data_IF_465888725079
#
_entry.id   IF_465888725079
#
_cell.length_a   1.000
_cell.length_b   1.000
_cell.length_c   1.000
_cell.angle_alpha   90.00
_cell.angle_beta   90.00
_cell.angle_gamma   90.00
#
_symmetry.space_group_name_H-M   'P 1'
#
loop_
_entity.id
_entity.type
_entity.pdbx_description
1 polymer ?
#
# COMPACT_ATOMS: atom_id res chain seq x y z
N UNK A 1 -37.10 19.66 -4.87
CA UNK A 1 -36.84 18.34 -5.61
C UNK A 1 -35.94 18.59 -6.66
N UNK A 2 -34.98 18.19 -5.86
CA UNK A 2 -33.71 18.56 -5.77
C UNK A 2 -32.63 17.83 -7.43
N UNK A 3 -31.90 18.65 -8.42
CA UNK A 3 -31.11 17.99 -9.27
C UNK A 3 -30.06 17.37 -9.17
N UNK A 4 -29.91 16.63 -7.98
CA UNK A 4 -28.68 15.82 -7.77
C UNK A 4 -28.67 14.21 -8.27
N UNK A 5 -29.90 13.93 -9.02
CA UNK A 5 -29.58 12.51 -9.89
C UNK A 5 -29.82 12.48 -11.10
N UNK A 6 -29.25 13.19 -11.84
CA UNK A 6 -28.95 13.31 -13.09
C UNK A 6 -27.43 12.79 -14.10
N UNK A 7 -26.51 12.74 -13.15
CA UNK A 7 -25.29 12.22 -13.82
C UNK A 7 -24.39 10.74 -13.25
N UNK A 8 -25.53 10.11 -12.53
CA UNK A 8 -24.82 8.86 -11.87
C UNK A 8 -25.03 7.44 -12.71
N UNK A 9 -25.89 7.72 -14.27
CA UNK A 9 -26.02 6.63 -14.93
C UNK A 9 -25.78 6.64 -16.25
N UNK A 10 -24.61 7.32 -16.83
CA UNK A 10 -24.31 7.77 -17.66
C UNK A 10 -22.95 7.68 -18.08
N UNK A 11 -22.05 7.06 -18.53
CA UNK A 11 -20.45 7.34 -18.23
C UNK A 11 -19.58 6.11 -17.62
N UNK A 12 -19.08 4.55 -17.59
CA UNK A 12 -18.41 4.15 -17.49
C UNK A 12 -18.00 3.05 -18.48
N UNK A 13 -18.34 3.52 -19.89
CA UNK A 13 -18.27 2.99 -21.31
C UNK A 13 -16.84 3.18 -21.79
N UNK A 14 -16.04 4.52 -21.09
CA UNK A 14 -15.06 4.64 -21.65
C UNK A 14 -13.88 4.58 -20.48
N UNK A 15 -12.60 4.05 -20.61
CA UNK A 15 -11.34 3.81 -20.00
C UNK A 15 -10.94 5.43 -18.90
N UNK A 16 -10.52 4.80 -17.80
CA UNK A 16 -9.89 6.04 -16.86
C UNK A 16 -8.74 6.66 -17.45
N UNK A 17 -8.73 8.17 -17.47
CA UNK A 17 -7.88 9.02 -17.95
C UNK A 17 -7.10 9.19 -16.97
N UNK A 18 -7.63 9.15 -15.59
CA UNK A 18 -6.13 9.10 -14.34
C UNK A 18 -6.67 7.58 -13.50
N UNK A 19 -5.76 7.25 -13.12
CA UNK A 19 -5.86 6.10 -12.44
C UNK A 19 -4.87 6.92 -11.38
N UNK A 20 -5.52 6.06 -9.54
CA UNK A 20 -5.42 6.51 -8.45
C UNK A 20 -4.88 5.06 -7.57
N UNK A 21 -3.55 4.60 -7.30
CA UNK A 21 -3.14 3.40 -6.77
C UNK A 21 -2.64 3.38 -5.58
N UNK A 22 -3.01 3.04 -4.54
CA UNK A 22 -2.31 3.21 -3.36
C UNK A 22 -1.72 1.62 -2.59
N UNK A 23 -0.46 1.39 -2.43
CA UNK A 23 -0.16 -0.05 -2.19
C UNK A 23 -0.10 -0.53 -0.98
N UNK A 24 -0.56 -1.10 -0.38
CA UNK A 24 -0.48 -1.32 1.18
C UNK A 24 0.01 -2.82 1.43
N UNK A 25 0.75 -3.41 1.99
CA UNK A 25 1.36 -4.88 2.59
C UNK A 25 2.33 -4.94 3.60
N UNK A 26 2.65 -5.84 3.70
CA UNK A 26 3.87 -5.99 4.72
C UNK A 26 5.18 -5.24 4.28
N UNK A 27 5.94 -5.02 5.17
CA UNK A 27 7.10 -4.44 5.23
C UNK A 27 8.07 -5.80 4.35
N UNK A 28 8.91 -5.43 3.15
CA UNK A 28 9.46 -5.86 2.05
C UNK A 28 8.97 -7.27 1.03
N UNK A 29 7.45 -6.76 1.40
CA UNK A 29 6.07 -7.51 0.21
C UNK A 29 6.33 -6.84 -1.42
N UNK A 30 7.65 -5.73 -1.23
CA UNK A 30 8.11 -5.63 -2.52
C UNK A 30 7.68 -4.18 -3.48
N UNK A 31 6.41 -3.55 -2.55
CA UNK A 31 5.86 -2.59 -2.77
C UNK A 31 6.24 -1.29 -3.55
N UNK A 32 7.56 -0.99 -2.92
CA UNK A 32 8.23 0.65 -3.54
C UNK A 32 8.49 0.17 -4.77
N UNK A 33 9.91 -1.41 -5.24
CA UNK A 33 9.59 -2.07 -6.70
C UNK A 33 8.84 -1.97 -7.23
N UNK A 34 7.49 -2.27 -6.62
CA UNK A 34 5.99 -2.02 -7.58
C UNK A 34 6.11 -1.42 -7.96
N UNK A 35 5.67 -0.29 -7.08
CA UNK A 35 5.25 1.12 -7.56
C UNK A 35 6.47 1.65 -8.76
N UNK A 36 7.74 1.54 -8.94
CA UNK A 36 9.02 1.57 -9.89
C UNK A 36 8.80 1.23 -10.61
N UNK A 37 8.39 -0.16 -11.33
CA UNK A 37 8.07 -0.62 -11.97
C UNK A 37 6.60 -0.23 -12.72
N UNK A 38 5.42 -0.36 -12.00
CA UNK A 38 4.66 0.24 -12.39
C UNK A 38 4.74 1.88 -13.31
N UNK A 39 5.43 2.91 -12.94
CA UNK A 39 5.54 4.23 -12.91
C UNK A 39 6.57 4.05 -14.06
N UNK A 40 7.23 3.35 -14.48
CA UNK A 40 8.39 3.22 -15.66
C UNK A 40 9.63 3.68 -15.21
N UNK A 41 9.65 4.09 -13.44
CA UNK A 41 11.23 5.24 -13.23
C UNK A 41 11.41 4.54 -11.42
N UNK A 42 12.42 4.54 -11.04
CA UNK A 42 12.72 4.62 -9.96
C UNK A 42 12.85 6.24 -9.38
N UNK A 43 11.74 6.13 -8.00
CA UNK A 43 11.14 7.06 -7.38
C UNK A 43 11.05 6.94 -6.23
N UNK A 44 10.50 5.51 -5.59
CA UNK A 44 10.99 4.96 -4.33
C UNK A 44 11.81 4.09 -4.02
N UNK A 45 12.28 4.38 -2.60
CA UNK A 45 13.69 4.10 -2.34
C UNK A 45 13.76 2.60 -1.91
N UNK A 46 14.57 1.53 -2.70
CA UNK A 46 14.74 0.16 -3.24
C UNK A 46 15.77 -0.20 -2.40
N UNK A 47 16.95 0.39 -1.76
CA UNK A 47 17.99 -0.10 -1.72
C UNK A 47 18.20 -0.99 0.00
N UNK A 48 18.59 -1.60 -0.10
CA UNK A 48 19.51 -2.77 0.89
C UNK A 48 19.65 -1.74 2.33
N UNK A 49 20.16 -0.58 1.82
CA UNK A 49 19.93 0.54 3.43
C UNK A 49 19.20 1.56 3.60
N UNK A 50 18.64 1.08 2.55
CA UNK A 50 17.23 1.91 2.43
C UNK A 50 16.62 1.43 3.94
N UNK A 51 16.40 2.89 4.88
CA UNK A 51 15.44 2.86 6.62
C UNK A 51 14.22 2.33 5.55
N UNK A 52 13.43 1.29 6.52
CA UNK A 52 11.84 0.46 6.10
C UNK A 52 10.98 2.28 5.81
N UNK A 53 10.03 2.00 4.88
CA UNK A 53 9.41 3.19 4.37
C UNK A 53 8.39 3.62 5.54
N UNK A 54 8.72 4.81 6.25
CA UNK A 54 8.00 5.26 6.99
C UNK A 54 6.97 6.70 7.00
N UNK A 55 7.21 7.10 5.96
CA UNK A 55 6.38 7.83 5.44
C UNK A 55 5.75 7.87 4.07
N UNK A 56 3.90 7.50 3.76
CA UNK A 56 4.49 7.42 2.65
C UNK A 56 4.35 7.94 1.56
N UNK A 57 4.66 7.74 0.65
CA UNK A 57 5.47 8.64 -0.62
C UNK A 57 4.38 8.62 -2.12
N UNK A 58 4.24 9.34 -2.38
CA UNK A 58 3.33 10.11 -3.64
C UNK A 58 4.38 9.64 -4.96
N UNK A 59 4.09 9.15 -6.42
CA UNK A 59 5.02 10.04 -7.55
C UNK A 59 3.35 9.77 -8.40
N UNK A 60 3.71 10.01 -9.63
CA UNK A 60 3.13 10.59 -10.86
C UNK A 60 3.84 10.11 -11.91
N UNK A 61 3.02 9.33 -13.07
CA UNK A 61 3.98 9.17 -14.72
C UNK A 61 2.51 9.44 -15.14
N UNK A 62 3.18 8.95 -16.68
CA UNK A 62 2.17 8.70 -17.99
C UNK A 62 2.60 7.18 -18.44
N UNK A 63 1.73 6.24 -18.37
CA UNK A 63 1.91 4.72 -18.48
C UNK A 63 1.03 4.41 -19.31
N UNK A 64 0.64 3.89 -20.70
CA UNK A 64 -0.08 2.84 -21.19
C UNK A 64 -0.81 4.30 -21.97
N UNK A 65 -0.39 5.76 -21.95
CA UNK A 65 -1.50 6.60 -22.36
C UNK A 65 -2.43 7.36 -20.86
N UNK A 66 -2.00 6.37 -19.87
CA UNK A 66 -3.21 7.25 -18.88
C UNK A 66 -1.72 7.65 -17.68
N UNK A 67 -2.62 8.76 -17.06
CA UNK A 67 -2.28 9.55 -15.86
C UNK A 67 -2.20 8.45 -14.59
N UNK A 68 -0.97 8.30 -14.05
CA UNK A 68 -1.09 7.52 -12.52
C UNK A 68 -0.73 7.90 -11.46
N UNK A 69 -1.39 7.99 -10.61
CA UNK A 69 -0.67 8.33 -9.51
C UNK A 69 -0.91 7.38 -8.59
N UNK A 70 0.82 6.43 -8.29
CA UNK A 70 0.75 5.44 -6.97
C UNK A 70 1.51 6.29 -5.93
N UNK A 71 0.56 5.48 -4.74
CA UNK A 71 1.17 5.78 -3.10
C UNK A 71 1.55 4.60 -2.65
N UNK A 72 2.90 4.80 -2.47
CA UNK A 72 3.79 3.68 -1.28
C UNK A 72 3.73 4.28 0.14
N UNK A 73 2.72 2.84 0.54
CA UNK A 73 2.73 3.23 2.44
C UNK A 73 3.82 2.54 3.03
N UNK A 74 3.99 2.79 4.05
CA UNK A 74 4.72 1.53 5.45
C UNK A 74 4.40 0.94 4.99
N UNK A 75 5.13 -0.52 5.56
CA UNK A 75 4.68 -1.48 5.90
C UNK A 75 4.56 -2.54 7.68
N UNK A 76 3.76 -3.32 7.40
CA UNK A 76 3.47 -3.76 8.93
C UNK A 76 4.74 -4.93 9.20
N UNK A 77 5.10 -5.30 10.10
CA UNK A 77 6.10 -6.60 10.19
C UNK A 77 4.92 -7.86 9.71
N UNK A 78 5.31 -8.40 8.48
CA UNK A 78 4.20 -9.65 8.49
C UNK A 78 3.70 -10.46 9.52
N UNK A 79 4.28 -10.68 10.98
CA UNK A 79 2.98 -11.73 11.85
C UNK A 79 2.66 -10.53 12.64
N UNK A 80 3.19 -9.35 12.96
CA UNK A 80 2.42 -8.56 14.03
C UNK A 80 0.99 -7.97 13.99
N UNK A 81 0.63 -8.42 14.95
CA UNK A 81 -1.05 -7.59 15.34
C UNK A 81 -0.99 -6.32 15.07
N UNK A 82 -1.95 -5.37 14.76
CA UNK A 82 -2.07 -3.99 14.62
C UNK A 82 -1.60 -3.78 16.51
N UNK A 83 -2.04 -4.55 17.87
CA UNK A 83 -1.49 -4.20 19.29
C UNK A 83 -0.18 -4.31 18.66
N UNK A 84 0.55 -4.58 18.31
CA UNK A 84 2.57 -5.10 18.28
C UNK A 84 3.24 -4.01 17.10
N UNK A 85 1.99 -3.28 16.21
CA UNK A 85 2.58 -2.38 15.32
C UNK A 85 2.32 -0.93 15.77
N UNK A 86 3.31 -0.09 16.09
CA UNK A 86 3.52 1.70 16.45
C UNK A 86 2.52 1.87 15.64
N UNK A 87 2.52 2.73 16.85
CA UNK A 87 0.91 4.07 16.40
C UNK A 87 1.42 4.67 14.99
N UNK A 88 2.75 5.54 14.96
CA UNK A 88 2.71 6.29 13.90
C UNK A 88 2.73 5.09 12.42
N UNK A 89 3.36 3.91 12.40
CA UNK A 89 2.81 3.23 11.72
C UNK A 89 1.51 3.02 10.97
N UNK A 90 0.51 2.78 12.37
CA UNK A 90 -1.04 2.64 11.68
C UNK A 90 -1.10 3.87 10.86
N UNK A 91 -1.13 5.03 11.60
CA UNK A 91 -1.93 6.26 11.22
C UNK A 91 -0.77 6.34 9.68
N UNK A 92 0.09 6.19 9.32
CA UNK A 92 0.30 6.80 7.67
C UNK A 92 -0.26 5.11 6.85
N UNK A 93 -0.35 4.18 7.67
CA UNK A 93 -1.00 3.18 6.46
C UNK A 93 -2.30 3.62 6.55
N UNK A 94 -2.99 3.93 7.85
CA UNK A 94 -4.42 4.46 7.14
C UNK A 94 -4.57 5.83 6.44
N UNK A 95 -3.55 6.17 6.65
CA UNK A 95 -3.81 8.13 5.51
C UNK A 95 -3.18 7.70 4.38
N UNK A 96 -2.77 6.51 3.87
CA UNK A 96 -2.09 6.82 2.70
C UNK A 96 -2.97 6.82 1.50
N UNK A 97 -4.43 6.20 1.89
CA UNK A 97 -5.66 6.29 0.67
C UNK A 97 -6.04 8.50 0.89
N UNK A 98 -5.92 8.73 1.91
CA UNK A 98 -5.68 10.25 1.60
C UNK A 98 -5.02 11.50 1.04
N UNK A 99 -3.79 9.93 0.61
CA UNK A 99 -3.10 11.23 -0.61
C UNK A 99 -3.12 11.23 -2.04
N UNK A 100 -4.58 10.79 -2.28
CA UNK A 100 -5.00 10.61 -3.78
C UNK A 100 -6.38 11.27 -3.95
N UNK A 101 -6.50 12.04 -3.04
CA UNK A 101 -7.93 12.83 -3.19
C UNK A 101 -8.86 12.18 -5.20
N UNK A 102 -10.22 12.02 -4.97
CA UNK A 102 -11.16 12.08 -3.97
C UNK A 102 -10.54 10.55 -2.84
N UNK A 103 -9.87 9.67 -3.60
CA UNK A 103 -9.61 8.63 -3.33
C UNK A 103 -9.32 7.92 -3.87
N UNK A 104 -8.26 6.36 -3.68
CA UNK A 104 -7.89 5.62 -4.88
C UNK A 104 -9.15 5.00 -5.64
N UNK A 105 -9.25 4.55 -6.73
CA UNK A 105 -9.65 3.66 -7.36
C UNK A 105 -8.92 1.96 -7.47
N UNK A 106 -7.92 2.06 -7.26
CA UNK A 106 -7.52 0.45 -6.56
C UNK A 106 -6.78 0.50 -5.57
N UNK A 107 -6.18 -0.40 -5.08
CA UNK A 107 -5.37 -0.25 -3.62
C UNK A 107 -5.11 -1.76 -4.35
N UNK A 108 -3.71 -1.64 -3.61
CA UNK A 108 -2.79 -3.43 -4.28
C UNK A 108 -2.30 -3.61 -2.83
N UNK A 109 -3.16 -4.55 -2.19
CA UNK A 109 -3.15 -5.63 -1.24
C UNK A 109 -1.28 -6.31 -1.70
N UNK A 110 -0.22 -6.21 -1.44
CA UNK A 110 0.93 -6.10 -1.99
C UNK A 110 1.23 -7.70 -0.78
N UNK A 111 1.10 -9.16 -1.72
CA UNK A 111 1.96 -10.07 -0.99
C UNK A 111 2.95 -10.85 -1.62
N UNK A 112 4.61 -11.13 -0.76
CA UNK A 112 5.31 -11.51 -1.77
C UNK A 112 4.88 -13.35 -1.41
N UNK A 113 5.48 -13.96 -2.75
CA UNK A 113 5.59 -15.04 -2.88
C UNK A 113 6.59 -16.41 -2.09
N UNK A 114 7.32 -15.09 -1.27
CA UNK A 114 8.65 -15.95 -0.63
C UNK A 114 8.15 -16.32 0.55
N UNK A 115 7.03 -15.89 1.22
CA UNK A 115 6.75 -15.69 2.68
C UNK A 115 5.56 -16.83 2.55
N UNK A 116 5.75 -17.89 3.82
CA UNK A 116 4.71 -18.86 4.21
C UNK A 116 3.31 -17.88 4.40
N UNK A 117 2.68 -18.40 4.02
CA UNK A 117 1.32 -18.04 4.53
C UNK A 117 0.73 -18.66 5.70
N UNK A 118 0.63 -18.38 7.00
CA UNK A 118 0.40 -19.16 8.07
C UNK A 118 -0.66 -18.29 8.85
N UNK A 119 -1.50 -19.01 9.60
CA UNK A 119 -2.31 -18.41 10.45
C UNK A 119 -1.83 -16.45 11.07
N UNK A 120 -0.77 -16.69 11.60
CA UNK A 120 -0.44 -15.36 12.04
C UNK A 120 0.06 -14.38 10.70
N UNK A 121 0.32 -14.67 9.96
CA UNK A 121 0.50 -13.73 8.89
C UNK A 121 -1.05 -13.50 8.18
N UNK A 122 -2.07 -14.27 8.14
CA UNK A 122 -3.92 -14.29 8.02
C UNK A 122 -4.17 -13.24 8.79
N UNK A 123 -3.95 -13.04 10.13
CA UNK A 123 -4.04 -12.28 11.00
C UNK A 123 -3.47 -10.95 11.14
N UNK A 124 -2.78 -11.02 10.89
CA UNK A 124 -1.81 -9.88 10.84
C UNK A 124 -2.03 -9.05 9.48
N UNK A 125 -2.46 -9.16 8.55
CA UNK A 125 -3.01 -9.05 7.47
C UNK A 125 -4.94 -8.42 7.78
N UNK A 126 -5.40 -9.17 8.17
CA UNK A 126 -6.57 -8.92 8.58
C UNK A 126 -6.88 -7.87 9.53
N UNK A 127 -6.07 -7.66 10.68
CA UNK A 127 -6.09 -6.67 11.25
C UNK A 127 -5.43 -5.68 10.78
N UNK A 128 -4.31 -5.54 9.84
CA UNK A 128 -3.87 -4.16 9.69
C UNK A 128 -5.20 -3.52 8.53
N UNK A 129 -5.91 -4.48 7.53
CA UNK A 129 -7.05 -4.38 6.56
C UNK A 129 -7.78 -3.19 7.35
N UNK A 130 -7.96 -3.82 8.40
CA UNK A 130 -9.29 -2.97 9.46
C UNK A 130 -8.91 -1.67 9.99
N UNK A 131 -8.05 -1.23 9.78
CA UNK A 131 -7.45 0.46 9.80
C UNK A 131 -8.38 0.84 8.31
N UNK A 132 -9.02 0.56 7.66
CA UNK A 132 -9.63 0.71 6.65
C UNK A 132 -11.55 0.44 6.49
N UNK A 133 -11.90 1.31 6.27
CA UNK A 133 -13.63 0.76 6.20
C UNK A 133 -13.67 -0.76 4.98
N UNK A 134 -14.56 -1.52 5.68
CA UNK A 134 -14.67 -2.62 5.23
C UNK A 134 -15.07 -2.56 3.53
N UNK A 135 -15.34 -1.40 2.96
CA UNK A 135 -15.62 -1.03 1.66
C UNK A 135 -14.13 -1.07 0.62
N UNK A 136 -12.65 -0.75 1.76
CA UNK A 136 -12.03 -1.17 1.00
C UNK A 136 -11.39 -1.86 0.50
N UNK A 137 -11.99 -3.64 0.45
CA UNK A 137 -11.73 -4.86 -0.33
C UNK A 137 -12.37 -4.79 -1.59
N UNK A 138 -13.47 -3.73 -2.10
CA UNK A 138 -14.15 -3.74 -3.00
C UNK A 138 -12.91 -2.85 -4.17
N UNK A 139 -12.44 -2.23 -3.60
CA UNK A 139 -11.11 -1.54 -4.51
C UNK A 139 -9.75 -2.21 -4.09
N UNK A 140 -9.90 -3.12 -3.52
CA UNK A 140 -8.86 -4.08 -3.44
C UNK A 140 -8.24 -5.27 -3.95
N UNK A 141 -7.06 -5.45 -5.10
CA UNK A 141 -6.58 -6.78 -6.27
C UNK A 141 -5.74 -6.71 -5.19
N UNK A 142 -5.19 -8.33 -4.98
CA UNK A 142 -4.18 -8.94 -4.71
C UNK A 142 -2.78 -8.96 -5.45
N UNK A 143 -1.71 -8.22 -5.45
CA UNK A 143 -0.58 -7.94 -6.11
C UNK A 143 0.35 -9.17 -5.66
N UNK A 144 0.77 -10.17 -6.14
CA UNK A 144 1.47 -11.29 -5.82
C UNK A 144 2.85 -11.00 -6.22
N UNK A 145 3.70 -10.78 -5.26
CA UNK A 145 5.62 -10.21 -6.02
C UNK A 145 6.39 -11.43 -5.97
N UNK A 146 7.46 -11.58 -6.55
CA UNK A 146 8.14 -13.16 -6.74
C UNK A 146 8.06 -13.87 -7.32
N UNK A 147 7.21 -13.57 -8.26
CA UNK A 147 6.45 -14.58 -9.04
C UNK A 147 7.14 -15.52 -9.88
N UNK A 148 8.87 -14.88 -9.82
CA UNK A 148 10.03 -15.84 -10.53
C UNK A 148 10.02 -17.14 -9.67
N UNK A 149 9.85 -17.15 -8.28
CA UNK A 149 9.85 -17.96 -7.16
C UNK A 149 8.90 -19.39 -6.71
N UNK A 150 8.10 -18.76 -7.53
CA UNK A 150 6.98 -20.11 -7.43
C UNK A 150 7.81 -21.37 -8.58
N UNK A 151 8.36 -21.35 -9.21
CA UNK A 151 9.60 -21.85 -10.14
C UNK A 151 8.69 -22.84 -11.14
N UNK A 152 8.02 -24.46 -11.03
CA UNK A 152 6.91 -25.13 -11.45
C UNK A 152 5.49 -24.92 -11.20
N UNK A 153 5.69 -24.24 -9.71
CA UNK A 153 3.98 -24.21 -9.18
C UNK A 153 3.31 -22.79 -9.74
N UNK A 154 2.03 -23.17 -10.27
CA UNK A 154 1.48 -21.63 -10.25
C UNK A 154 1.26 -21.10 -9.14
N UNK A 155 0.65 -19.83 -9.52
CA UNK A 155 -0.08 -18.80 -8.21
C UNK A 155 -1.52 -19.46 -7.84
N UNK A 156 -1.87 -20.03 -9.10
CA UNK A 156 -3.07 -20.91 -8.44
C UNK A 156 -3.12 -21.98 -7.76
N UNK A 157 -2.41 -22.83 -8.07
CA UNK A 157 -2.07 -23.96 -7.20
C UNK A 157 -1.67 -23.86 -5.79
N UNK A 158 -0.71 -22.47 -5.58
CA UNK A 158 -0.39 -22.09 -4.24
C UNK A 158 -2.15 -21.03 -3.58
N UNK A 159 -2.34 -21.01 -4.18
CA UNK A 159 -3.73 -20.22 -3.31
C UNK A 159 -4.62 -21.26 -3.32
N UNK A 160 -4.64 -22.34 -4.09
CA UNK A 160 -5.74 -23.28 -3.81
C UNK A 160 -5.22 -24.19 -2.37
N UNK A 161 -3.61 -24.05 -2.60
CA UNK A 161 -3.20 -25.26 -1.28
C UNK A 161 -3.15 -24.72 0.13
N UNK A 162 -3.26 -23.15 0.69
CA UNK A 162 -3.29 -22.19 1.46
C UNK A 162 -4.64 -21.43 1.83
N UNK A 163 -5.35 -22.44 3.18
CA UNK A 163 -6.40 -21.59 2.79
C UNK A 163 -6.75 -19.98 3.55
N UNK A 164 -5.26 -19.23 4.17
CA UNK A 164 -5.26 -17.82 4.20
C UNK A 164 -5.52 -17.28 2.82
N UNK A 165 -4.66 -17.82 1.74
CA UNK A 165 -4.87 -17.29 0.65
C UNK A 165 -5.70 -17.29 -0.15
N UNK A 166 -6.70 -18.50 0.12
CA UNK A 166 -8.12 -18.60 -0.09
C UNK A 166 -8.84 -17.65 -0.18
N UNK A 167 -8.85 -17.28 1.45
CA UNK A 167 -9.37 -16.24 2.49
C UNK A 167 -9.24 -14.73 2.06
N UNK A 168 -8.08 -14.77 1.71
CA UNK A 168 -7.40 -13.23 0.79
C UNK A 168 -8.35 -12.57 -0.25
N UNK A 169 -8.01 -13.88 -1.37
CA UNK A 169 -8.22 -13.35 -2.67
C UNK A 169 -10.03 -13.61 -2.54
N UNK A 170 -10.63 -14.59 -2.21
CA UNK A 170 -11.92 -14.42 -2.02
C UNK A 170 -12.73 -12.87 -1.21
N UNK A 171 -11.96 -12.62 -0.64
CA UNK A 171 -12.04 -11.01 -0.01
C UNK A 171 -12.08 -10.19 -1.01
N UNK A 172 -10.71 -10.52 -1.93
CA UNK A 172 -11.07 -9.45 -2.88
C UNK A 172 -11.84 -10.02 -4.20
N UNK A 173 -12.87 -10.72 -4.04
CA UNK A 173 -13.51 -11.23 -5.39
C UNK A 173 -12.93 -11.87 -6.32
N UNK A 174 -11.71 -12.61 -6.20
CA UNK A 174 -10.88 -13.38 -6.98
C UNK A 174 -10.34 -12.48 -7.85
N UNK A 175 -9.83 -11.12 -7.60
CA UNK A 175 -8.99 -10.27 -8.09
C UNK A 175 -7.47 -10.58 -7.66
N UNK A 176 -6.44 -10.91 -8.44
CA UNK A 176 -5.53 -10.76 -8.20
C UNK A 176 -4.39 -10.58 -9.31
N UNK A 177 -2.99 -10.20 -9.18
CA UNK A 177 -2.26 -10.06 -10.52
C UNK A 177 -0.69 -10.57 -9.91
N UNK A 178 -0.07 -11.27 -10.74
CA UNK A 178 1.24 -11.76 -10.37
C UNK A 178 2.65 -10.84 -11.17
N UNK A 179 3.32 -10.43 -10.38
CA UNK A 179 4.67 -9.30 -10.83
C UNK A 179 5.33 -10.19 -10.61
N UNK A 180 6.61 -9.89 -11.78
CA UNK A 180 8.00 -10.20 -11.54
C UNK A 180 8.92 -8.91 -11.34
N UNK A 181 9.02 -8.82 -10.09
CA UNK A 181 10.24 -7.47 -9.59
C UNK A 181 11.31 -8.05 -10.30
N UNK A 182 12.17 -9.04 -10.76
CA UNK A 182 13.20 -9.03 -11.54
C UNK A 182 13.51 -8.63 -12.79
N UNK A 183 12.21 -8.87 -13.66
CA UNK A 183 11.91 -8.43 -14.97
C UNK A 183 11.25 -7.17 -15.53
N UNK A 184 11.74 -5.94 -15.12
CA UNK A 184 11.69 -4.82 -15.61
C UNK A 184 11.66 -4.48 -17.33
N UNK A 185 11.81 -5.38 -17.80
CA UNK A 185 11.57 -5.55 -19.35
C UNK A 185 10.35 -5.82 -19.78
N UNK A 186 9.53 -6.48 -19.31
CA UNK A 186 8.37 -7.37 -19.30
C UNK A 186 7.12 -6.02 -19.21
N UNK A 187 6.45 -5.32 -20.63
CA UNK A 187 5.85 -3.90 -20.13
C UNK A 187 4.66 -4.76 -20.07
N UNK A 188 4.43 -5.81 -20.67
CA UNK A 188 3.13 -6.37 -20.50
C UNK A 188 2.00 -6.63 -19.21
N UNK A 189 3.22 -7.12 -18.29
CA UNK A 189 2.50 -7.01 -16.88
C UNK A 189 2.23 -6.32 -16.10
N UNK A 190 2.95 -4.96 -16.31
CA UNK A 190 1.89 -3.33 -16.04
C UNK A 190 0.42 -2.88 -17.11
N UNK A 191 0.60 -3.71 -17.97
CA UNK A 191 -0.48 -3.33 -19.18
C UNK A 191 -1.78 -4.13 -18.08
N UNK A 192 -1.45 -5.65 -18.72
CA UNK A 192 -2.39 -6.87 -17.58
C UNK A 192 -2.83 -6.24 -16.37
N UNK A 193 -2.21 -5.18 -15.59
CA UNK A 193 -2.53 -4.87 -14.33
C UNK A 193 -3.35 -4.04 -14.19
N UNK A 194 -3.01 -3.01 -14.83
CA UNK A 194 -3.95 -1.67 -15.27
C UNK A 194 -5.04 -2.12 -16.02
N UNK A 195 -5.26 -2.63 -16.77
CA UNK A 195 -6.54 -3.30 -17.34
C UNK A 195 -7.78 -4.47 -16.35
N UNK A 196 -6.80 -5.07 -15.59
CA UNK A 196 -7.59 -5.94 -14.25
C UNK A 196 -8.78 -4.68 -13.35
N UNK A 197 -7.64 -3.47 -12.94
CA UNK A 197 -8.23 -2.48 -12.04
C UNK A 197 -8.88 -1.49 -12.87
N UNK A 198 -8.62 -1.53 -14.39
CA UNK A 198 -9.97 -1.06 -14.78
C UNK A 198 -11.37 -1.72 -14.61
N UNK A 199 -11.29 -3.17 -15.23
CA UNK A 199 -12.40 -4.18 -14.92
C UNK A 199 -13.14 -4.05 -13.58
N UNK A 200 -12.10 -3.77 -12.78
CA UNK A 200 -12.45 -3.47 -11.43
C UNK A 200 -13.12 -2.59 -10.86
N UNK A 201 -12.45 -1.48 -11.12
CA UNK A 201 -13.56 0.19 -11.14
C UNK A 201 -14.63 -0.11 -12.14
N UNK A 202 -14.74 -0.49 -13.44
CA UNK A 202 -16.08 -0.66 -14.22
C UNK A 202 -17.29 -1.33 -12.83
N UNK A 203 -16.42 -2.43 -12.61
CA UNK A 203 -17.37 -3.18 -11.98
C UNK A 203 -17.96 -2.90 -10.51
N UNK A 204 -17.22 -1.90 -9.91
CA UNK A 204 -18.02 -1.35 -8.57
C UNK A 204 -18.57 -0.25 -8.77
N UNK A 205 -20.27 -0.50 -7.48
CA UNK A 205 -20.73 1.08 -7.84
C UNK A 205 -20.24 2.14 -7.42
N UNK A 206 -19.27 2.15 -6.45
CA UNK A 206 -18.34 3.70 -6.13
C UNK A 206 -16.82 3.37 -6.98
N UNK A 207 -17.12 4.48 -7.80
CA UNK A 207 -15.98 4.89 -8.62
C UNK A 207 -14.40 4.55 -7.87
N UNK A 208 -14.56 5.45 -6.58
CA UNK A 208 -13.36 5.10 -5.89
C UNK A 208 -13.22 5.00 -4.19
N UNK A 209 -12.63 4.72 -3.42
CA UNK A 209 -12.67 4.23 -2.06
C UNK A 209 -13.05 5.55 -1.52
N UNK A 210 -14.07 6.32 -1.19
CA UNK A 210 -14.50 7.26 -0.35
C UNK A 210 -13.56 7.46 0.47
N UNK A 211 -13.03 8.48 0.96
CA UNK A 211 -12.24 9.21 1.97
C UNK A 211 -13.26 10.57 2.59
N UNK A 212 -13.46 10.34 4.54
CA UNK A 212 -13.73 10.85 5.23
C UNK A 212 -13.34 12.07 5.76
N UNK A 213 -13.72 13.16 5.03
CA UNK A 213 -12.87 14.89 5.19
C UNK A 213 -12.57 14.41 6.54
N UNK A 214 -13.56 14.48 7.98
CA UNK A 214 -13.31 14.54 9.45
C UNK A 214 -12.42 13.79 9.80
N UNK A 215 -12.34 12.26 9.40
CA UNK A 215 -11.12 11.62 9.97
C UNK A 215 -9.98 11.48 9.09
N UNK A 216 -9.51 11.74 7.43
CA UNK A 216 -8.69 12.46 7.53
C UNK A 216 -7.90 13.50 8.23
N UNK A 217 -8.99 14.51 8.33
CA UNK A 217 -8.09 15.54 9.38
C UNK A 217 -7.32 15.13 10.96
N UNK A 218 -8.61 14.30 11.31
CA UNK A 218 -8.10 13.88 12.67
C UNK A 218 -6.79 12.82 12.08
N UNK A 219 -6.34 12.07 10.97
CA UNK A 219 -5.41 11.39 11.43
C UNK A 219 -4.38 12.47 11.15
N UNK A 220 -4.48 13.39 10.44
CA UNK A 220 -3.26 14.65 10.24
C UNK A 220 -2.96 15.12 11.50
N UNK A 221 -4.04 15.35 12.17
CA UNK A 221 -3.82 15.97 13.22
C UNK A 221 -2.68 15.18 14.45
N UNK A 222 -3.46 14.02 14.22
CA UNK A 222 -2.18 13.00 14.96
C UNK A 222 -0.90 12.68 14.89
N UNK A 223 -1.21 12.73 12.99
CA UNK A 223 0.69 12.43 12.53
C UNK A 223 1.69 13.79 12.83
N UNK A 224 1.23 15.00 12.53
CA UNK A 224 1.53 16.26 13.08
C UNK A 224 2.03 15.93 14.29
N UNK A 225 1.58 15.61 15.47
CA UNK A 225 1.71 15.82 16.96
C UNK A 225 2.45 14.71 16.90
N UNK A 226 3.01 13.42 16.48
CA UNK A 226 3.58 12.14 16.72
C UNK A 226 5.07 13.02 16.59
N UNK A 227 4.80 13.54 14.66
CA UNK A 227 6.42 13.81 14.17
C UNK A 227 6.96 14.96 15.22
N UNK A 228 5.88 16.16 16.00
CA UNK A 228 6.17 17.14 16.85
C UNK A 228 7.08 16.24 17.73
N UNK A 229 6.65 15.26 18.84
CA UNK A 229 6.89 14.77 19.37
C UNK A 229 8.32 13.83 19.50
N UNK A 230 8.29 13.12 18.38
CA UNK A 230 9.50 12.37 17.78
C UNK A 230 11.02 13.23 17.50
N UNK A 231 10.68 14.57 16.80
CA UNK A 231 11.70 15.42 16.61
C UNK A 231 12.01 15.82 18.25
N UNK A 232 11.49 16.21 19.54
CA UNK A 232 11.58 16.72 20.35
C UNK A 232 12.09 15.69 21.22
N UNK A 233 12.07 14.40 21.18
CA UNK A 233 12.92 13.09 21.80
C UNK A 233 14.02 13.34 21.15
N UNK A 234 14.27 13.13 19.97
CA UNK A 234 15.63 13.11 19.08
C UNK A 234 16.30 13.99 19.97
N UNK A 235 16.18 15.20 20.03
CA UNK A 235 16.64 16.67 20.20
C UNK A 235 17.37 16.13 22.01
N UNK A 236 16.59 15.93 22.40
CA UNK A 236 16.75 15.26 24.24
C UNK A 236 17.54 14.23 23.86
N UNK A 237 17.52 13.32 23.36
CA UNK A 237 18.35 12.05 23.02
C UNK A 237 20.05 12.57 22.56
N UNK A 238 20.31 13.41 21.56
CA UNK A 238 21.00 13.73 21.27
C UNK A 238 21.92 15.32 22.17
N UNK A 239 20.84 15.87 23.29
CA UNK A 239 21.77 16.69 24.37
C UNK A 239 22.02 15.92 25.35
N UNK A 240 21.22 14.82 25.53
CA UNK A 240 22.10 13.28 26.64
C UNK A 240 23.41 13.24 26.38
N UNK A 241 23.16 13.08 24.93
CA UNK A 241 24.81 12.13 24.22
C UNK A 241 26.25 12.90 24.26
N UNK A 242 25.84 14.75 24.22
CA UNK A 242 26.16 15.14 24.30
C UNK A 242 27.04 15.70 25.60
N UNK A 243 26.19 15.65 26.72
CA UNK A 243 26.79 15.80 27.51
C UNK A 243 27.37 14.73 28.58
N UNK A 244 26.90 13.71 28.09
CA UNK A 244 27.71 12.49 28.54
C UNK A 244 29.08 11.92 27.93
N UNK A 245 29.08 12.67 27.09
CA UNK A 245 30.50 12.86 26.12
C UNK A 245 31.26 13.65 26.63
N UNK A 246 30.87 14.98 27.23
CA UNK A 246 31.41 15.99 27.78
C UNK A 246 32.04 15.70 28.92
N UNK A 247 31.16 14.97 29.89
CA UNK A 247 31.65 14.76 31.12
C UNK A 247 32.80 13.17 31.51
N UNK A 248 32.78 12.20 30.30
CA UNK A 248 33.22 11.29 30.32
C UNK A 248 35.19 11.77 29.54
N UNK A 249 34.69 12.97 28.53
CA UNK A 249 36.01 13.24 28.30
C UNK A 249 36.83 14.00 29.10
N UNK A 250 36.32 14.26 30.06
CA UNK A 250 37.18 15.93 31.10
C UNK A 250 37.84 15.21 32.13
N UNK A 251 37.86 13.59 32.02
CA UNK A 251 39.08 12.81 32.98
C UNK A 251 40.10 12.40 31.73
N UNK A 252 41.25 13.28 31.57
CA UNK A 252 42.41 12.62 31.59
C UNK A 252 43.08 13.75 31.65
#
# INVERSE_FOLDING_TARGET
>A
MDNHNIRNTIGRDFPLDHLRIVMIGASCAGKSSTGNIILRKNVFGVAESSRRTTHSEISHSVVEGKRLTVVDSPGWFYINTLQETNEMDKLEIENSVNLCPPGPHAVLLVIDLITVMNSLYLRSVQEHMSLFREEIWRHTLVLFTYGDWLGVKTVEERIESEEGLQWIVNKCENRYHVLNNKDQSDKTQVKELLEKIEEMWAGNEDPYYEVELNRAAELETKRETGDKMAKRLKRIKERKTRVLKELIGGKQ
#
